data_IF_407988708687
#
_entry.id   IF_407988708687
#
_cell.length_a   1.000
_cell.length_b   1.000
_cell.length_c   1.000
_cell.angle_alpha   90.00
_cell.angle_beta   90.00
_cell.angle_gamma   90.00
#
_symmetry.space_group_name_H-M   'P 1'
#
loop_
_entity.id
_entity.type
_entity.pdbx_description
1 polymer ?
#
# COMPACT_ATOMS: atom_id res chain seq x y z
N UNK A 1 2.84 -21.43 5.77
CA UNK A 1 3.16 -20.54 4.72
C UNK A 1 2.02 -21.59 3.43
N UNK A 2 1.50 -20.97 2.09
CA UNK A 2 1.23 -22.07 1.35
C UNK A 2 1.80 -21.48 0.21
N UNK A 3 2.03 -22.66 -0.66
CA UNK A 3 2.61 -23.01 -2.47
C UNK A 3 1.73 -22.80 -3.13
N UNK A 4 2.10 -22.75 -4.42
CA UNK A 4 1.38 -22.27 -5.40
C UNK A 4 0.21 -22.97 -5.82
N UNK A 5 0.01 -24.23 -5.27
CA UNK A 5 -0.75 -25.37 -5.35
C UNK A 5 -1.60 -25.84 -4.40
N UNK A 6 -1.54 -24.61 -3.03
CA UNK A 6 -2.50 -24.72 -1.84
C UNK A 6 -1.70 -25.74 -0.65
N UNK A 7 -1.10 -26.20 -0.98
CA UNK A 7 -0.05 -26.73 0.20
C UNK A 7 0.77 -26.14 1.19
N UNK A 8 0.27 -26.46 2.32
CA UNK A 8 1.15 -26.02 3.27
C UNK A 8 2.45 -26.05 3.01
N UNK A 9 3.14 -25.20 3.41
CA UNK A 9 4.85 -25.02 3.57
C UNK A 9 5.63 -24.61 4.70
N UNK A 10 6.21 -25.25 5.66
CA UNK A 10 6.92 -24.70 7.04
C UNK A 10 7.98 -23.87 6.39
N UNK A 11 9.21 -24.30 5.40
CA UNK A 11 10.10 -23.43 4.75
C UNK A 11 9.98 -22.90 3.48
N UNK A 12 10.60 -21.83 3.31
CA UNK A 12 10.62 -20.89 1.65
C UNK A 12 11.76 -21.21 1.38
N UNK A 13 12.08 -22.14 0.40
CA UNK A 13 13.66 -21.43 -0.29
C UNK A 13 13.95 -20.83 -1.42
N UNK A 14 15.03 -20.65 -1.64
CA UNK A 14 14.94 -18.90 -2.63
C UNK A 14 14.76 -19.61 -3.95
N UNK A 15 13.88 -18.26 -4.62
CA UNK A 15 13.28 -18.35 -5.52
C UNK A 15 12.03 -19.64 -5.52
N UNK A 16 11.26 -19.52 -4.60
CA UNK A 16 10.16 -19.96 -4.43
C UNK A 16 9.02 -18.89 -3.93
N UNK A 17 7.97 -18.98 -4.65
CA UNK A 17 6.93 -18.18 -4.48
C UNK A 17 5.96 -18.83 -3.14
N UNK A 18 5.80 -18.27 -2.25
CA UNK A 18 4.66 -18.45 -0.94
C UNK A 18 3.98 -17.59 -0.89
N UNK A 19 2.77 -17.98 -0.15
CA UNK A 19 1.53 -17.20 0.17
C UNK A 19 1.75 -16.74 1.69
N UNK A 20 1.84 -15.56 2.36
CA UNK A 20 1.93 -15.98 3.58
C UNK A 20 0.51 -15.23 4.04
N UNK A 21 -0.18 -15.76 5.30
CA UNK A 21 -1.42 -15.46 5.65
C UNK A 21 -1.12 -14.57 7.19
N UNK A 22 -1.73 -13.76 7.87
CA UNK A 22 -1.77 -13.00 9.06
C UNK A 22 -0.82 -11.56 9.03
N UNK A 23 -0.56 -11.04 7.95
CA UNK A 23 -0.39 -9.60 7.61
C UNK A 23 -1.12 -8.49 8.24
N UNK A 24 -1.17 -7.69 8.84
CA UNK A 24 -2.11 -6.43 9.43
C UNK A 24 -2.98 -5.73 8.19
N UNK A 25 -2.20 -5.75 6.99
CA UNK A 25 -2.58 -5.00 5.74
C UNK A 25 -1.54 -5.70 5.31
N UNK A 26 -2.73 -5.45 3.30
CA UNK A 26 -1.86 -5.50 2.26
C UNK A 26 -0.70 -4.74 1.92
N UNK A 27 0.29 -5.51 1.96
CA UNK A 27 1.61 -5.60 1.50
C UNK A 27 1.38 -4.65 -0.30
N UNK A 28 2.44 -3.38 -0.80
CA UNK A 28 2.04 -2.81 -1.89
C UNK A 28 3.23 -4.00 -2.95
N UNK A 29 2.56 -3.63 -4.08
CA UNK A 29 3.77 -4.99 -4.93
C UNK A 29 5.04 -3.99 -5.28
N UNK A 30 6.00 -4.99 -4.98
CA UNK A 30 7.18 -4.66 -5.18
C UNK A 30 7.75 -4.00 -3.67
N UNK A 31 7.21 -4.35 -2.58
CA UNK A 31 7.97 -3.94 -1.45
C UNK A 31 8.79 -5.22 -1.01
N UNK A 32 9.90 -4.91 -0.17
CA UNK A 32 11.03 -5.38 0.46
C UNK A 32 10.56 -6.24 1.55
N UNK A 33 9.95 -7.62 1.91
CA UNK A 33 9.76 -8.57 2.95
C UNK A 33 11.79 -8.40 3.75
N UNK A 34 11.58 -7.93 5.17
CA UNK A 34 12.75 -8.22 6.15
C UNK A 34 11.91 -9.18 7.53
N UNK A 35 12.87 -9.83 7.82
CA UNK A 35 12.93 -10.48 9.00
C UNK A 35 13.42 -10.06 10.56
N UNK A 36 12.34 -10.00 10.85
CA UNK A 36 12.68 -9.23 12.58
C UNK A 36 12.68 -10.31 13.39
N UNK A 37 13.44 -9.97 14.49
CA UNK A 37 13.49 -10.98 15.66
C UNK A 37 12.45 -10.68 16.58
N UNK A 38 12.32 -9.31 17.09
CA UNK A 38 11.30 -8.77 18.04
C UNK A 38 10.13 -8.17 17.44
N UNK A 39 8.68 -9.01 17.54
CA UNK A 39 7.61 -8.27 16.88
C UNK A 39 7.41 -6.39 17.49
N UNK A 40 7.76 -6.09 18.62
CA UNK A 40 7.47 -4.66 19.13
C UNK A 40 8.67 -3.53 18.33
N UNK A 41 9.97 -4.21 18.12
CA UNK A 41 10.56 -3.69 17.15
C UNK A 41 9.87 -3.68 15.73
N UNK A 42 9.64 -4.56 15.03
CA UNK A 42 9.14 -5.17 13.60
C UNK A 42 8.02 -4.32 13.59
N UNK A 43 6.95 -3.57 14.46
CA UNK A 43 5.75 -3.39 14.87
C UNK A 43 6.04 -1.25 14.85
N UNK A 44 6.51 -0.87 15.72
CA UNK A 44 7.25 0.53 16.04
C UNK A 44 8.01 1.22 14.67
N UNK A 45 8.94 0.07 13.75
CA UNK A 45 9.63 -0.05 12.57
C UNK A 45 8.13 0.52 11.70
N UNK A 46 7.59 -0.31 11.69
CA UNK A 46 6.02 -0.49 10.72
C UNK A 46 5.13 1.07 11.15
N UNK A 47 5.14 1.44 12.02
CA UNK A 47 4.12 2.18 12.42
C UNK A 47 4.88 3.74 12.20
N UNK A 48 5.73 3.87 12.63
CA UNK A 48 6.97 4.91 12.04
C UNK A 48 6.92 5.33 10.06
N UNK A 49 6.76 3.93 9.57
CA UNK A 49 6.71 4.14 7.97
C UNK A 49 5.33 4.30 7.49
N UNK A 50 4.58 3.73 8.17
CA UNK A 50 2.91 3.93 7.82
C UNK A 50 2.45 5.52 7.70
N UNK A 51 3.22 6.42 9.45
CA UNK A 51 3.30 7.87 9.28
C UNK A 51 3.45 8.68 8.23
N UNK A 52 4.95 8.11 8.02
CA UNK A 52 5.46 9.34 7.02
C UNK A 52 5.44 9.24 5.75
N UNK A 53 4.63 7.53 5.33
CA UNK A 53 3.83 7.95 4.00
C UNK A 53 2.60 8.40 3.91
N UNK A 54 1.80 8.40 5.37
CA UNK A 54 0.60 9.11 4.99
C UNK A 54 0.91 10.71 5.03
N UNK A 55 1.84 11.33 5.55
CA UNK A 55 2.29 12.60 5.71
C UNK A 55 2.97 13.16 4.33
N UNK A 56 3.65 11.96 3.92
CA UNK A 56 3.82 12.26 1.95
C UNK A 56 2.75 12.29 1.52
N UNK A 57 1.61 11.48 1.69
CA UNK A 57 0.54 11.36 0.91
C UNK A 57 -0.07 12.38 0.65
N UNK A 58 -0.60 13.11 2.22
CA UNK A 58 -1.35 14.53 2.29
C UNK A 58 -0.28 15.48 1.64
N UNK A 59 1.12 15.60 1.33
CA UNK A 59 1.18 17.01 0.80
C UNK A 59 1.47 16.55 -0.87
N UNK A 60 1.57 15.50 -1.60
CA UNK A 60 1.18 14.97 -3.06
C UNK A 60 -0.41 15.34 -3.60
N UNK A 61 -1.03 15.27 -2.77
CA UNK A 61 -2.30 15.93 -2.58
C UNK A 61 -2.35 17.55 -3.18
N UNK A 62 -2.36 17.63 -3.86
CA UNK A 62 -2.39 18.86 -4.75
C UNK A 62 -3.68 19.58 -4.37
N UNK A 63 -3.70 20.48 -3.73
CA UNK A 63 -5.19 21.28 -3.44
C UNK A 63 -5.76 22.02 -4.48
N UNK A 64 -6.50 21.46 -5.22
CA UNK A 64 -6.83 22.58 -6.20
C UNK A 64 -7.47 23.00 -6.02
N UNK A 65 -6.92 24.66 -6.81
CA UNK A 65 -7.37 25.83 -6.25
C UNK A 65 -8.50 26.11 -6.46
N UNK A 66 -9.27 26.69 -5.58
CA UNK A 66 -10.25 27.73 -6.05
C UNK A 66 -10.66 28.24 -7.84
N UNK A 67 -9.44 28.24 -8.30
CA UNK A 67 -9.61 29.26 -9.34
C UNK A 67 -9.41 27.93 -10.49
N UNK A 68 -8.96 26.73 -9.93
CA UNK A 68 -8.81 25.56 -11.22
C UNK A 68 -10.49 24.53 -11.03
N UNK A 69 -11.28 25.07 -9.76
CA UNK A 69 -12.22 24.65 -9.61
C UNK A 69 -13.04 25.22 -10.43
N UNK A 70 -13.00 26.38 -10.67
CA UNK A 70 -14.00 27.50 -11.01
C UNK A 70 -13.98 27.35 -13.15
N UNK A 71 -12.27 26.91 -13.19
CA UNK A 71 -12.37 26.88 -14.91
C UNK A 71 -12.94 25.68 -15.37
N UNK A 72 -13.00 24.21 -14.34
CA UNK A 72 -13.59 23.07 -14.64
C UNK A 72 -15.18 23.36 -14.75
N UNK A 73 -15.72 23.82 -14.12
CA UNK A 73 -17.24 24.52 -13.66
C UNK A 73 -17.48 25.28 -14.74
N UNK A 74 -16.99 26.33 -15.67
CA UNK A 74 -17.07 27.29 -16.87
C UNK A 74 -16.63 26.44 -17.84
N UNK A 75 -15.83 25.66 -18.00
CA UNK A 75 -15.71 24.64 -18.71
C UNK A 75 -16.75 23.19 -19.52
N UNK A 76 -17.73 23.11 -18.63
CA UNK A 76 -19.39 22.44 -18.77
C UNK A 76 -18.78 21.01 -19.15
N UNK A 77 -19.51 20.30 -17.80
CA UNK A 77 -19.48 18.66 -17.86
C UNK A 77 -18.51 17.75 -18.32
N UNK A 78 -17.63 17.64 -17.90
CA UNK A 78 -16.69 16.37 -18.06
C UNK A 78 -17.28 15.24 -17.62
N UNK A 79 -18.12 14.21 -18.61
CA UNK A 79 -18.69 13.05 -18.02
C UNK A 79 -17.52 12.36 -17.73
N UNK A 80 -17.30 11.98 -16.62
CA UNK A 80 -16.13 10.71 -15.84
C UNK A 80 -16.92 9.96 -15.41
N UNK A 81 -16.46 8.69 -15.79
CA UNK A 81 -17.00 7.64 -15.46
C UNK A 81 -16.23 6.86 -13.99
N UNK A 82 -16.40 7.05 -12.76
CA UNK A 82 -15.83 6.68 -11.88
C UNK A 82 -15.96 5.29 -11.72
N UNK A 83 -14.48 4.74 -11.49
CA UNK A 83 -14.44 3.27 -11.42
C UNK A 83 -13.88 3.05 -10.15
N UNK A 84 -14.08 2.21 -9.55
CA UNK A 84 -13.61 1.60 -8.17
C UNK A 84 -12.84 0.30 -8.19
#
# INVERSE_FOLDING_TARGET
>A
MFDERGKNVDQAPPSTPVSILGLDGAPQAGDKFNVFEDEREAKQIASKRSQLQREQSVRTQKTLTLDEIGRRIALGDFKELNII
#
